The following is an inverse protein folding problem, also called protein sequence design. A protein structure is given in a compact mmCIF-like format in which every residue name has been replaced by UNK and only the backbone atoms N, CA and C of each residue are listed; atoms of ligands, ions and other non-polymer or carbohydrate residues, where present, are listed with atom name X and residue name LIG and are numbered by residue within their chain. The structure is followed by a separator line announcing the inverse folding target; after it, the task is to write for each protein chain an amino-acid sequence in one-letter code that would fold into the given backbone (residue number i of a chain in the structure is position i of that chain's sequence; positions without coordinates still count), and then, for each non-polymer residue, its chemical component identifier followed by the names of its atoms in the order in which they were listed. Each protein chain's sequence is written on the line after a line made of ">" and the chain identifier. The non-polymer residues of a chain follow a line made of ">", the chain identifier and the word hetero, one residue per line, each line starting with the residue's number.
data_IF_842585146209
#
_entry.id   IF_842585146209
#
_cell.length_a   1.000
_cell.length_b   1.000
_cell.length_c   1.000
_cell.angle_alpha   90.00
_cell.angle_beta   90.00
_cell.angle_gamma   90.00
#
_symmetry.space_group_name_H-M   'P 1'
#
loop_
_entity.id
_entity.type
_entity.pdbx_description
1 polymer ?
#
# COMPACT_ATOMS: atom_id res chain seq x y z
N UNK A 1 33.23 22.23 7.15
CA UNK A 1 31.96 20.53 6.67
C UNK A 1 31.64 20.07 8.31
N UNK A 2 30.45 20.09 8.04
CA UNK A 2 30.01 19.24 9.67
C UNK A 2 29.57 18.25 8.93
N UNK A 3 30.20 17.17 9.37
CA UNK A 3 29.36 15.79 9.34
C UNK A 3 28.87 15.75 9.92
N UNK A 4 27.68 15.71 9.31
CA UNK A 4 25.92 14.89 10.03
C UNK A 4 26.18 13.63 10.38
N UNK A 5 26.26 13.41 11.26
CA UNK A 5 26.22 11.82 11.82
C UNK A 5 25.12 11.02 11.50
N UNK A 6 25.64 10.27 9.97
CA UNK A 6 24.58 9.64 9.36
C UNK A 6 23.65 8.63 10.38
N UNK A 7 22.89 8.73 11.02
CA UNK A 7 22.40 7.42 12.23
C UNK A 7 21.72 6.83 11.67
N UNK A 8 22.66 5.85 10.52
CA UNK A 8 21.98 4.55 10.25
C UNK A 8 21.26 4.44 8.85
N UNK A 9 21.13 5.90 8.22
CA UNK A 9 20.69 5.98 7.02
C UNK A 9 20.89 4.57 5.75
N UNK A 10 19.99 4.53 5.40
CA UNK A 10 20.28 3.29 4.12
C UNK A 10 20.52 1.89 4.90
N UNK A 11 20.30 1.90 6.87
CA UNK A 11 20.55 0.77 7.31
C UNK A 11 18.96 0.00 6.92
N UNK A 12 19.31 -1.26 6.35
CA UNK A 12 18.12 -2.29 6.04
C UNK A 12 17.10 -2.92 7.18
N UNK A 13 15.81 -2.36 8.03
CA UNK A 13 15.56 -2.48 9.26
C UNK A 13 14.34 -3.54 8.60
N UNK A 14 13.95 -4.06 7.88
CA UNK A 14 13.07 -4.89 7.29
C UNK A 14 13.04 -5.30 6.41
N UNK A 15 12.52 -6.46 5.42
CA UNK A 15 12.25 -6.93 4.36
C UNK A 15 10.80 -7.35 3.96
N UNK A 16 10.44 -6.92 2.61
CA UNK A 16 8.88 -7.48 2.86
C UNK A 16 8.85 -7.63 1.34
N UNK A 17 7.66 -9.20 1.14
CA UNK A 17 7.45 -9.28 -0.02
C UNK A 17 5.71 -9.60 0.13
N UNK A 18 5.58 -9.06 -1.48
CA UNK A 18 3.66 -9.08 -1.10
C UNK A 18 3.42 -10.48 -2.26
N UNK A 19 2.49 -11.18 -1.96
CA UNK A 19 1.72 -12.18 -2.05
C UNK A 19 0.15 -11.70 -2.60
N UNK A 20 -0.18 -11.67 -3.92
CA UNK A 20 -1.56 -11.53 -4.83
C UNK A 20 -2.26 -12.69 -4.90
N UNK A 21 -2.34 -13.86 -4.22
CA UNK A 21 -2.83 -15.10 -5.01
C UNK A 21 -2.61 -16.04 -3.40
N UNK A 22 -2.97 -15.40 -2.22
CA UNK A 22 -3.33 -16.01 -0.79
C UNK A 22 -2.15 -16.88 -0.21
N UNK A 23 -0.73 -16.21 -1.13
CA UNK A 23 0.06 -17.13 -0.54
C UNK A 23 1.04 -18.32 -1.34
N UNK A 24 0.87 -18.06 -2.12
CA UNK A 24 0.67 -19.37 -3.38
C UNK A 24 2.36 -18.95 -4.25
N UNK A 25 2.26 -17.80 -4.22
CA UNK A 25 3.23 -17.04 -5.36
C UNK A 25 3.58 -15.47 -4.43
N UNK A 26 5.29 -15.34 -4.26
CA UNK A 26 5.24 -14.11 -3.86
C UNK A 26 6.54 -13.03 -5.11
N UNK A 27 6.19 -12.03 -4.40
CA UNK A 27 6.76 -11.23 -5.34
C UNK A 27 8.14 -11.06 -4.98
N UNK A 28 9.18 -10.14 -5.49
CA UNK A 28 10.29 -9.60 -5.40
C UNK A 28 10.62 -9.34 -4.09
N UNK A 29 11.89 -9.12 -3.03
CA UNK A 29 12.05 -8.92 -2.01
C UNK A 29 12.28 -7.37 -2.27
N UNK A 30 11.28 -6.52 -1.00
CA UNK A 30 11.34 -5.13 -0.97
C UNK A 30 12.47 -4.76 0.37
N UNK A 31 13.35 -3.67 0.61
CA UNK A 31 13.96 -3.65 1.49
C UNK A 31 13.40 -2.55 2.17
N UNK A 32 13.53 -2.30 3.43
CA UNK A 32 12.86 -1.24 4.30
C UNK A 32 13.91 -0.51 4.77
N UNK A 33 14.69 0.59 4.60
CA UNK A 33 15.63 1.24 4.99
C UNK A 33 15.29 2.30 6.24
N UNK A 34 16.26 2.83 7.04
CA UNK A 34 15.87 3.93 7.65
C UNK A 34 15.89 5.41 6.64
N UNK A 35 14.90 6.30 7.21
CA UNK A 35 14.93 7.48 6.47
C UNK A 35 14.27 7.35 4.99
N UNK A 36 13.73 5.92 4.53
CA UNK A 36 13.20 6.31 3.23
C UNK A 36 11.94 6.87 3.44
N UNK A 37 11.15 8.09 3.20
CA UNK A 37 9.82 8.40 3.44
C UNK A 37 9.14 7.58 2.46
N UNK A 38 8.52 6.95 2.11
CA UNK A 38 7.92 6.37 0.52
C UNK A 38 6.91 7.29 0.87
N UNK A 39 6.41 7.68 -0.38
CA UNK A 39 5.21 8.61 -0.73
C UNK A 39 3.94 8.27 -0.18
N UNK A 40 3.24 8.43 0.45
CA UNK A 40 2.03 7.85 0.78
C UNK A 40 1.26 7.94 -0.17
N UNK A 41 0.51 7.01 -0.91
CA UNK A 41 -0.47 7.03 -1.72
C UNK A 41 -1.43 8.15 -1.83
N UNK A 42 -1.78 8.95 -2.66
CA UNK A 42 -2.85 10.32 -3.06
C UNK A 42 -3.79 9.64 -2.62
N UNK A 43 -4.38 8.95 -2.09
CA UNK A 43 -5.83 8.72 -1.73
C UNK A 43 -5.53 7.21 -0.65
N UNK A 44 -5.28 7.45 0.32
CA UNK A 44 -5.22 6.08 1.64
C UNK A 44 -6.37 5.27 1.70
N UNK A 45 -7.65 5.85 1.36
CA UNK A 45 -8.70 5.11 1.41
C UNK A 45 -9.55 4.27 0.38
N UNK A 46 -8.34 4.43 -0.77
CA UNK A 46 -8.93 4.12 -2.09
C UNK A 46 -7.47 3.35 -2.81
N UNK A 47 -7.01 2.20 -1.90
CA UNK A 47 -6.29 1.49 -2.74
C UNK A 47 -6.04 -0.29 -1.55
N UNK A 48 -6.03 -1.39 -2.58
CA UNK A 48 -6.74 -1.69 -3.46
C UNK A 48 -8.19 -1.97 -2.90
N UNK A 49 -9.21 -1.35 -3.41
CA UNK A 49 -10.29 -1.94 -3.55
C UNK A 49 -9.95 -3.32 -4.58
N UNK A 50 -11.05 -4.22 -3.49
CA UNK A 50 -10.84 -5.78 -4.11
C UNK A 50 -11.86 -5.83 -5.22
N UNK A 51 -10.62 -6.16 -6.76
CA UNK A 51 -11.51 -6.27 -7.77
C UNK A 51 -12.25 -7.78 -7.54
N UNK A 52 -12.20 -8.39 -7.04
CA UNK A 52 -13.05 -9.77 -6.68
C UNK A 52 -14.33 -9.63 -7.56
N UNK A 53 -14.93 -10.60 -7.59
CA UNK A 53 -16.65 -10.53 -8.52
C UNK A 53 -17.06 -10.02 -7.36
N UNK A 54 -17.11 -10.48 -5.92
CA UNK A 54 -17.66 -10.38 -4.61
C UNK A 54 -17.76 -8.61 -4.09
N UNK A 55 -16.15 -8.59 -4.15
CA UNK A 55 -16.65 -6.58 -3.72
C UNK A 55 -16.79 -5.72 -4.80
N UNK A 56 -16.53 -6.40 -6.20
CA UNK A 56 -16.69 -5.44 -7.45
C UNK A 56 -18.75 -5.85 -7.35
N UNK A 57 -19.16 -6.41 -7.00
CA UNK A 57 -21.04 -6.62 -7.31
C UNK A 57 -21.33 -5.06 -5.96
N UNK A 58 -20.45 -5.54 -4.75
CA UNK A 58 -20.68 -4.77 -3.67
C UNK A 58 -20.48 -3.02 -3.84
N UNK A 59 -19.48 -2.69 -4.83
CA UNK A 59 -19.40 -1.49 -5.13
C UNK A 59 -20.35 -0.86 -5.84
N UNK A 60 -20.85 -1.43 -6.57
CA UNK A 60 -21.85 -1.17 -7.87
C UNK A 60 -23.08 -1.40 -7.02
N UNK A 61 -23.65 -1.65 -6.49
CA UNK A 61 -24.74 -1.62 -5.18
C UNK A 61 -24.48 -0.21 -4.48
N UNK A 62 -23.38 0.02 -3.77
CA UNK A 62 -23.43 0.83 -3.02
C UNK A 62 -23.43 2.34 -3.69
N UNK A 63 -22.78 1.97 -5.15
CA UNK A 63 -22.97 3.42 -6.13
C UNK A 63 -24.10 3.75 -6.30
N UNK A 64 -25.43 2.35 -6.58
CA UNK A 64 -26.64 2.20 -6.55
C UNK A 64 -27.44 3.19 -5.56
N UNK A 65 -26.88 3.03 -4.62
CA UNK A 65 -27.50 3.76 -2.98
C UNK A 65 -27.40 4.96 -2.44
N UNK A 66 -26.34 5.60 -3.37
CA UNK A 66 -26.45 7.36 -3.31
C UNK A 66 -27.48 7.53 -3.96
N UNK A 67 -28.24 8.03 -3.03
CA UNK A 67 -29.38 9.16 -3.27
C UNK A 67 -28.76 10.51 -3.03
N UNK A 68 -28.65 10.99 -3.79
CA UNK A 68 -28.13 12.66 -4.14
C UNK A 68 -29.41 13.38 -3.39
N UNK A 69 -29.58 13.82 -1.96
CA UNK A 69 -30.42 14.33 -1.66
C UNK A 69 -29.71 15.95 -1.71
N UNK A 70 -29.98 16.59 -2.68
CA UNK A 70 -30.33 18.12 -3.00
C UNK A 70 -30.22 19.08 -1.70
#
# INVERSE_FOLDING_TARGET
>A
MLLAMANGQDDVRMTLRVSRDSGQTWGPRAEVCVGEDPTAPENPDRYPPCVCPRCSQQARNAVASFRVVS
#
